data_IF_398447377531
#
_entry.id   IF_398447377531
#
_cell.length_a   1.000
_cell.length_b   1.000
_cell.length_c   1.000
_cell.angle_alpha   90.00
_cell.angle_beta   90.00
_cell.angle_gamma   90.00
#
_symmetry.space_group_name_H-M   'P 1'
#
loop_
_entity.id
_entity.type
_entity.pdbx_description
1 polymer ?
#
# COMPACT_ATOMS: atom_id res chain seq x y z
N UNK A 1 -6.63 11.85 5.48
CA UNK A 1 -5.23 11.42 5.38
C UNK A 1 -5.46 9.71 5.37
N UNK A 2 -5.61 8.94 4.21
CA UNK A 2 -6.14 7.44 4.02
C UNK A 2 -5.07 6.42 4.20
N UNK A 3 -3.92 6.78 4.11
CA UNK A 3 -2.51 5.98 4.20
C UNK A 3 -2.37 5.22 5.83
N UNK A 4 -2.79 5.45 6.95
CA UNK A 4 -2.62 4.72 7.94
C UNK A 4 -3.70 3.98 8.09
N UNK A 5 -4.78 4.14 7.65
CA UNK A 5 -5.69 3.19 7.74
C UNK A 5 -5.24 2.07 6.52
N UNK A 6 -4.93 2.58 5.75
CA UNK A 6 -4.38 1.46 4.67
C UNK A 6 -3.27 0.57 5.21
N UNK A 7 -2.40 1.00 5.89
CA UNK A 7 -1.27 0.04 6.15
C UNK A 7 -1.77 -0.75 7.08
N UNK A 8 -3.17 -0.25 8.03
CA UNK A 8 -3.33 -1.29 9.23
C UNK A 8 -4.69 -2.30 8.78
N UNK A 9 -5.23 -2.02 7.63
CA UNK A 9 -5.71 -2.93 6.78
C UNK A 9 -4.88 -3.92 6.42
N UNK A 10 -3.52 -3.57 5.23
CA UNK A 10 -2.78 -4.85 4.88
C UNK A 10 -1.66 -5.35 6.09
N UNK A 11 -1.72 -4.86 7.38
CA UNK A 11 -1.56 -5.61 8.38
C UNK A 11 -2.37 -6.98 8.58
N UNK A 12 -3.50 -6.53 9.12
CA UNK A 12 -4.59 -7.34 9.51
C UNK A 12 -4.95 -8.24 8.39
N UNK A 13 -4.72 -8.11 6.60
CA UNK A 13 -4.77 -9.14 5.92
C UNK A 13 -3.42 -10.16 5.43
N UNK A 14 -2.35 -9.50 6.44
CA UNK A 14 -1.29 -10.25 6.55
C UNK A 14 -0.73 -11.31 7.60
N UNK A 15 -0.29 -12.72 6.71
CA UNK A 15 -0.34 -13.51 7.26
C UNK A 15 0.55 -13.07 9.07
N UNK A 16 0.11 -14.38 9.96
CA UNK A 16 -0.36 -14.36 11.42
C UNK A 16 1.49 -14.20 11.74
N UNK A 17 2.57 -14.56 11.36
CA UNK A 17 3.22 -14.18 12.44
C UNK A 17 4.04 -12.72 12.41
N UNK A 18 4.91 -12.93 13.07
CA UNK A 18 5.72 -11.57 14.04
C UNK A 18 6.16 -10.71 12.74
N UNK A 19 6.23 -11.65 11.58
CA UNK A 19 6.98 -11.00 10.18
C UNK A 19 5.90 -9.99 9.35
N UNK A 20 5.09 -9.87 10.34
CA UNK A 20 3.76 -8.72 9.46
C UNK A 20 3.76 -7.55 8.91
N UNK A 21 4.87 -6.70 9.93
CA UNK A 21 5.06 -5.34 10.35
C UNK A 21 5.69 -4.69 8.62
N UNK A 22 4.53 -4.07 8.19
CA UNK A 22 4.88 -3.50 7.17
C UNK A 22 5.96 -2.16 7.54
N UNK A 23 7.44 -2.10 6.76
CA UNK A 23 8.41 -1.19 7.31
C UNK A 23 8.49 -0.55 6.24
N UNK A 24 8.10 -0.46 5.24
CA UNK A 24 7.83 0.55 3.92
C UNK A 24 7.09 0.25 2.99
N UNK A 25 6.58 1.33 2.36
CA UNK A 25 5.60 1.49 0.93
C UNK A 25 6.32 2.28 0.36
N UNK A 26 5.96 1.76 -1.28
CA UNK A 26 6.59 2.69 -2.45
C UNK A 26 5.29 2.58 -3.13
N UNK A 27 5.16 4.19 -3.52
CA UNK A 27 4.06 4.83 -4.14
C UNK A 27 4.46 5.44 -4.81
N UNK A 28 3.32 5.52 -6.05
CA UNK A 28 3.10 6.69 -7.26
C UNK A 28 2.89 8.03 -6.58
N UNK A 29 3.60 9.25 -7.06
CA UNK A 29 3.70 10.46 -6.51
C UNK A 29 2.40 11.06 -6.91
N UNK A 30 2.11 10.48 -8.43
CA UNK A 30 0.76 11.62 -8.78
C UNK A 30 -0.39 11.15 -8.63
N UNK A 31 -0.61 9.89 -7.20
CA UNK A 31 -1.57 9.91 -7.24
C UNK A 31 -2.21 9.97 -5.63
N UNK A 32 -1.00 10.84 -4.82
CA UNK A 32 -1.40 10.81 -3.56
C UNK A 32 -1.14 12.64 -3.60
N UNK A 33 -2.21 13.35 -2.91
CA UNK A 33 -1.61 15.03 -2.66
C UNK A 33 -0.47 15.46 -1.97
N UNK A 34 0.02 14.23 -1.24
CA UNK A 34 1.62 14.99 -0.36
C UNK A 34 2.27 13.61 -0.05
N UNK A 35 3.66 14.45 -0.05
CA UNK A 35 4.62 13.44 -0.18
C UNK A 35 5.51 13.48 0.92
N UNK A 36 4.83 13.10 2.57
CA UNK A 36 5.64 12.40 3.82
C UNK A 36 6.47 11.45 3.11
N UNK A 37 7.81 11.49 3.89
CA UNK A 37 8.76 10.47 3.73
C UNK A 37 8.68 9.47 5.00
N UNK A 38 8.21 10.00 5.88
CA UNK A 38 7.83 8.60 7.30
C UNK A 38 6.48 8.93 7.56
N UNK A 39 5.57 8.00 7.88
CA UNK A 39 4.42 7.98 8.13
C UNK A 39 4.68 7.03 9.58
N UNK A 40 3.32 8.09 10.82
CA UNK A 40 3.54 7.65 11.92
C UNK A 40 2.35 6.84 11.54
N UNK A 41 2.53 5.20 11.82
CA UNK A 41 0.80 4.88 12.19
C UNK A 41 1.05 4.30 13.46
N UNK A 42 -0.15 4.51 14.38
CA UNK A 42 -0.68 4.16 15.71
C UNK A 42 -1.17 3.01 15.43
N UNK A 43 -1.24 1.26 15.64
CA UNK A 43 -1.62 0.35 15.65
C UNK A 43 -2.43 0.41 17.37
N UNK A 44 -3.07 -0.75 17.35
CA UNK A 44 -4.14 -1.41 18.56
C UNK A 44 -2.59 -1.81 19.49
N UNK A 45 -1.72 -2.39 19.50
CA UNK A 45 -0.73 -2.83 20.17
C UNK A 45 0.17 -1.55 20.51
N UNK A 46 0.81 -0.83 19.46
CA UNK A 46 2.16 -0.08 19.56
C UNK A 46 2.21 0.97 18.56
N UNK A 47 2.55 2.09 18.69
CA UNK A 47 2.97 2.85 17.85
C UNK A 47 3.85 2.91 16.38
N UNK A 48 3.93 2.52 15.00
CA UNK A 48 5.46 2.62 14.14
C UNK A 48 5.56 3.83 13.34
N UNK A 49 6.23 3.88 12.60
CA UNK A 49 7.25 4.71 11.49
C UNK A 49 7.42 4.01 10.38
N UNK A 50 6.97 4.33 9.38
CA UNK A 50 6.58 3.39 7.97
C UNK A 50 7.35 4.47 7.01
N UNK A 51 8.08 3.77 6.26
CA UNK A 51 8.97 4.73 5.28
C UNK A 51 8.42 4.79 4.38
N UNK A 52 8.17 6.11 3.53
CA UNK A 52 7.47 6.34 2.27
C UNK A 52 8.55 6.41 1.14
N UNK A 53 8.28 5.62 -0.04
CA UNK A 53 9.03 5.90 -1.32
C UNK A 53 8.46 6.70 -2.80
N UNK A 54 8.58 7.54 -2.55
CA UNK A 54 7.53 7.94 -4.10
C UNK A 54 8.02 7.99 -5.34
N UNK A 55 7.72 7.33 -6.64
CA UNK A 55 7.96 7.54 -7.81
C UNK A 55 7.53 8.14 -8.69
N UNK A 56 7.39 8.50 -9.77
CA UNK A 56 6.57 9.39 -10.84
C UNK A 56 6.80 8.13 -12.08
N UNK A 57 7.40 7.09 -11.70
CA UNK A 57 7.23 6.18 -12.87
C UNK A 57 6.36 4.89 -12.40
N UNK A 58 6.12 4.54 -11.45
CA UNK A 58 4.94 3.66 -10.70
C UNK A 58 4.09 3.47 -12.22
N UNK A 59 3.13 2.49 -12.02
CA UNK A 59 1.66 2.54 -12.78
C UNK A 59 1.20 2.99 -12.01
N UNK A 60 -0.17 3.52 -12.54
CA UNK A 60 -1.08 3.90 -11.86
C UNK A 60 -1.62 2.67 -10.84
N UNK A 61 -2.20 3.99 -9.60
CA UNK A 61 -2.50 2.95 -8.60
C UNK A 61 -1.73 2.13 -7.66
N UNK A 62 -0.86 1.69 -8.28
CA UNK A 62 -0.04 0.72 -8.07
C UNK A 62 0.79 1.32 -6.66
N UNK A 63 1.08 0.07 -5.49
CA UNK A 63 1.28 0.27 -3.99
C UNK A 63 2.00 -0.89 -4.32
N UNK A 64 3.05 -0.79 -3.74
CA UNK A 64 4.05 -1.84 -3.37
C UNK A 64 4.29 -2.04 -1.24
N UNK A 65 3.80 -2.96 -0.96
CA UNK A 65 4.13 -2.79 0.57
C UNK A 65 5.23 -3.83 0.92
N UNK A 66 6.30 -3.34 1.52
CA UNK A 66 7.49 -4.24 2.21
C UNK A 66 7.21 -4.67 3.20
N UNK A 67 7.30 -5.93 3.67
CA UNK A 67 7.27 -6.54 4.86
C UNK A 67 9.17 -6.34 5.51
N UNK A 68 8.72 -6.48 7.00
CA UNK A 68 10.22 -6.70 8.01
C UNK A 68 11.30 -7.80 7.34
N UNK A 69 10.41 -9.01 6.80
CA UNK A 69 11.35 -10.14 6.19
C UNK A 69 11.75 -10.08 4.77
N UNK A 70 10.92 -8.59 4.70
CA UNK A 70 11.82 -8.20 2.94
C UNK A 70 10.76 -8.69 2.09
N UNK A 71 9.59 -9.43 2.16
CA UNK A 71 8.55 -9.99 1.40
C UNK A 71 7.74 -8.94 0.99
N UNK A 72 7.68 -8.78 -0.17
CA UNK A 72 7.05 -7.50 -1.15
C UNK A 72 5.61 -8.24 -1.70
N UNK A 73 4.47 -7.55 -1.12
CA UNK A 73 2.95 -7.66 -1.54
C UNK A 73 2.49 -6.38 -2.41
N UNK A 74 2.57 -6.17 -3.98
CA UNK A 74 2.18 -5.63 -4.97
C UNK A 74 -0.04 -5.43 -4.34
N UNK A 75 0.01 -4.07 -4.45
CA UNK A 75 -1.23 -3.58 -4.70
C UNK A 75 -2.12 -3.11 -5.45
N UNK A 76 -2.73 -3.08 -6.00
CA UNK A 76 -3.64 -1.88 -6.79
C UNK A 76 -4.79 -1.30 -5.85
N UNK A 77 -4.97 -0.05 -5.82
CA UNK A 77 -5.86 1.01 -5.60
C UNK A 77 -6.92 1.60 -6.70
N UNK A 78 -8.13 1.12 -6.46
CA UNK A 78 -8.30 1.14 -7.25
C UNK A 78 -9.71 2.80 -6.85
N UNK A 79 -9.72 3.55 -7.74
CA UNK A 79 -10.42 4.29 -7.24
C UNK A 79 -11.54 4.40 -6.99
N UNK A 80 -12.75 4.76 -5.99
CA UNK A 80 -14.05 4.53 -5.55
C UNK A 80 -15.03 4.70 -6.37
N UNK A 81 -14.84 6.03 -7.61
CA UNK A 81 -15.30 6.43 -8.61
C UNK A 81 -15.05 5.53 -10.11
N UNK A 82 -14.29 4.28 -9.52
CA UNK A 82 -14.32 3.71 -10.95
C UNK A 82 -15.23 2.98 -11.53
N UNK A 83 -15.60 2.56 -12.12
CA UNK A 83 -16.81 1.61 -12.87
C UNK A 83 -16.55 0.25 -12.38
N UNK A 84 -17.40 -0.41 -12.10
CA UNK A 84 -17.26 -2.13 -11.75
C UNK A 84 -17.00 -2.76 -12.81
N UNK A 85 -16.68 -2.68 -13.76
CA UNK A 85 -16.74 -3.47 -15.32
C UNK A 85 -14.94 -2.99 -15.13
N UNK A 86 -15.04 -1.61 -14.92
CA UNK A 86 -13.43 -0.97 -15.15
C UNK A 86 -12.48 -1.48 -14.31
N UNK A 87 -13.14 -1.79 -13.09
CA UNK A 87 -12.14 -1.57 -12.05
C UNK A 87 -12.01 -3.36 -11.91
N UNK A 88 -12.80 -4.81 -12.32
CA UNK A 88 -12.34 -5.61 -12.73
C UNK A 88 -11.15 -5.82 -13.33
N UNK A 89 -11.63 -5.46 -15.03
CA UNK A 89 -10.66 -5.36 -15.77
C UNK A 89 -9.12 -4.66 -15.65
N UNK A 90 -9.00 -3.77 -14.55
CA UNK A 90 -7.63 -3.42 -13.87
C UNK A 90 -6.83 -4.43 -13.37
N UNK A 91 -8.05 -5.07 -12.19
CA UNK A 91 -7.74 -6.35 -11.69
C UNK A 91 -7.15 -7.54 -12.48
N UNK A 92 -7.80 -7.90 -12.94
CA UNK A 92 -7.38 -8.97 -14.28
C UNK A 92 -6.60 -8.71 -14.83
N UNK A 93 -6.07 -7.27 -15.33
CA UNK A 93 -4.95 -7.10 -15.99
C UNK A 93 -3.81 -7.02 -15.11
N UNK A 94 -3.43 -6.63 -13.68
CA UNK A 94 -2.81 -6.69 -12.57
C UNK A 94 -2.09 -8.14 -11.75
N UNK A 95 -3.27 -8.98 -12.30
CA UNK A 95 -3.29 -10.24 -11.32
C UNK A 95 -2.32 -10.96 -12.85
N UNK A 96 -2.02 -10.68 -14.09
CA UNK A 96 -1.31 -11.11 -15.15
C UNK A 96 0.30 -10.93 -14.28
N UNK A 97 1.27 -11.63 -14.50
CA UNK A 97 2.50 -12.09 -14.59
C UNK A 97 3.51 -11.11 -15.16
#
# INVERSE_FOLDING_TARGET
>A
MELPGLVLALQAQGPSDEHRLIVHIMLRATDWAAHPRRLRVDGPEDTREVLLSWFGNLPAGLLTAIYADGRRVDLLTVPASTDDAAARATLETAARP
#
